data_IF_970365658643
#
_entry.id   IF_970365658643
#
_cell.length_a   1.000
_cell.length_b   1.000
_cell.length_c   1.000
_cell.angle_alpha   90.00
_cell.angle_beta   90.00
_cell.angle_gamma   90.00
#
_symmetry.space_group_name_H-M   'P 1'
#
loop_
_entity.id
_entity.type
_entity.pdbx_description
1 polymer ?
#
# COMPACT_ATOMS: atom_id res chain seq x y z
N UNK A 1 5.18 -10.29 -12.43
CA UNK A 1 4.18 -9.84 -13.75
C UNK A 1 3.21 -9.44 -12.84
N UNK A 2 2.77 -7.76 -12.79
CA UNK A 2 1.73 -7.44 -12.23
C UNK A 2 0.37 -7.45 -12.87
N UNK A 3 -0.55 -8.37 -12.32
CA UNK A 3 -1.88 -8.31 -12.83
C UNK A 3 -2.55 -6.99 -12.55
N UNK A 4 -3.23 -6.20 -13.57
CA UNK A 4 -4.16 -5.46 -13.05
C UNK A 4 -5.17 -5.90 -12.38
N UNK A 5 -5.87 -4.72 -11.84
CA UNK A 5 -7.37 -4.93 -11.17
C UNK A 5 -8.20 -5.29 -12.41
N UNK A 6 -8.19 -4.43 -13.59
CA UNK A 6 -9.33 -4.74 -15.01
C UNK A 6 -9.10 -5.95 -15.59
N UNK A 7 -7.61 -6.72 -15.70
CA UNK A 7 -7.67 -7.73 -16.49
C UNK A 7 -8.05 -8.92 -14.89
N UNK A 8 -7.44 -9.04 -14.14
CA UNK A 8 -8.20 -10.03 -12.80
C UNK A 8 -9.87 -9.55 -12.63
N UNK A 9 -10.24 -8.69 -12.68
CA UNK A 9 -11.92 -8.88 -12.98
C UNK A 9 -12.50 -9.81 -14.09
N UNK A 10 -11.93 -9.37 -15.28
CA UNK A 10 -12.02 -10.12 -16.37
C UNK A 10 -11.81 -11.91 -16.20
N UNK A 11 -11.15 -11.66 -15.50
CA UNK A 11 -10.22 -13.74 -15.31
C UNK A 11 -11.30 -14.25 -14.19
N UNK A 12 -11.93 -12.94 -12.95
CA UNK A 12 -12.54 -13.44 -12.19
C UNK A 12 -14.01 -13.70 -12.71
N UNK A 13 -14.84 -13.24 -13.62
CA UNK A 13 -15.93 -13.66 -14.42
C UNK A 13 -15.87 -14.62 -15.31
N UNK A 14 -14.31 -14.72 -15.87
CA UNK A 14 -14.55 -15.72 -16.64
C UNK A 14 -14.42 -15.21 -18.28
N UNK A 15 -14.18 -13.94 -18.50
CA UNK A 15 -14.44 -12.85 -19.89
C UNK A 15 -13.47 -12.81 -20.18
N UNK A 16 -13.36 -12.65 -21.20
CA UNK A 16 -11.25 -11.98 -22.24
C UNK A 16 -11.09 -10.91 -22.46
N UNK A 17 -10.06 -10.29 -22.08
CA UNK A 17 -9.48 -8.74 -21.42
C UNK A 17 -9.65 -7.71 -23.04
N UNK A 18 -11.29 -7.42 -22.90
CA UNK A 18 -11.37 -6.25 -24.08
C UNK A 18 -12.07 -5.45 -23.04
N UNK A 19 -12.13 -4.01 -23.85
CA UNK A 19 -12.84 -2.79 -22.98
C UNK A 19 -14.12 -2.95 -22.45
N UNK A 20 -14.60 -3.76 -23.51
CA UNK A 20 -16.40 -3.84 -23.06
C UNK A 20 -16.73 -4.61 -22.06
N UNK A 21 -15.90 -5.53 -21.75
CA UNK A 21 -16.03 -6.79 -20.83
C UNK A 21 -15.57 -6.31 -19.19
N UNK A 22 -14.49 -5.20 -19.29
CA UNK A 22 -13.62 -4.99 -18.40
C UNK A 22 -15.05 -3.47 -18.14
N UNK A 23 -15.64 -2.80 -18.94
CA UNK A 23 -16.88 -2.06 -18.34
C UNK A 23 -17.90 -3.28 -17.90
N UNK A 24 -18.57 -4.32 -18.60
CA UNK A 24 -19.13 -5.08 -17.84
C UNK A 24 -18.90 -6.13 -16.63
N UNK A 25 -17.53 -5.94 -16.58
CA UNK A 25 -17.18 -7.11 -15.52
C UNK A 25 -17.42 -5.72 -14.02
N UNK A 26 -16.73 -4.25 -14.03
CA UNK A 26 -16.99 -3.39 -13.10
C UNK A 26 -18.16 -3.04 -12.76
N UNK A 27 -19.55 -3.50 -13.08
CA UNK A 27 -20.99 -3.15 -13.40
C UNK A 27 -21.21 -4.06 -12.57
N UNK A 28 -20.57 -5.27 -12.84
CA UNK A 28 -21.36 -6.91 -12.16
C UNK A 28 -20.67 -6.28 -10.36
N UNK A 29 -19.36 -6.05 -10.69
CA UNK A 29 -18.99 -5.70 -9.15
C UNK A 29 -19.63 -4.37 -8.23
N UNK A 30 -19.56 -3.68 -8.71
CA UNK A 30 -20.99 -3.08 -8.23
C UNK A 30 -22.32 -3.18 -7.40
N UNK A 31 -22.85 -3.86 -8.85
CA UNK A 31 -24.29 -4.95 -7.86
C UNK A 31 -24.10 -5.76 -6.93
N UNK A 32 -22.96 -5.63 -6.65
CA UNK A 32 -22.50 -7.09 -5.42
C UNK A 32 -22.19 -6.12 -3.90
N UNK A 33 -22.64 -4.67 -4.57
CA UNK A 33 -22.17 -3.75 -2.92
C UNK A 33 -20.64 -3.58 -2.56
N UNK A 34 -20.47 -4.25 -1.11
CA UNK A 34 -19.28 -3.60 -0.21
C UNK A 34 -18.26 -4.98 -0.66
N UNK A 35 -18.07 -5.86 -1.94
CA UNK A 35 -17.63 -6.19 -2.34
C UNK A 35 -15.94 -5.94 -3.19
N UNK A 36 -14.97 -6.22 -2.79
CA UNK A 36 -13.80 -5.89 -3.62
C UNK A 36 -13.24 -6.80 -4.39
N UNK A 37 -12.35 -6.81 -5.67
CA UNK A 37 -11.55 -7.93 -6.17
C UNK A 37 -9.89 -7.66 -5.49
N UNK A 38 -9.37 -8.89 -5.00
CA UNK A 38 -7.95 -9.02 -4.02
C UNK A 38 -7.71 -10.40 -4.57
N UNK A 39 -6.47 -10.52 -4.29
CA UNK A 39 -5.75 -11.74 -4.15
C UNK A 39 -4.86 -12.01 -2.98
N UNK A 40 -4.57 -13.36 -2.54
CA UNK A 40 -3.77 -13.91 -1.73
C UNK A 40 -2.31 -14.21 -1.81
N UNK A 41 -1.87 -15.53 -1.97
CA UNK A 41 -0.99 -15.70 -2.38
C UNK A 41 -0.53 -15.84 -4.28
N UNK A 42 -1.54 -15.40 -4.59
CA UNK A 42 -1.47 -15.25 -6.27
C UNK A 42 -1.97 -14.24 -6.65
N UNK A 43 -1.85 -13.93 -7.56
CA UNK A 43 -2.35 -12.38 -8.48
C UNK A 43 -3.26 -13.26 -9.37
N UNK A 44 -2.91 -14.62 -9.71
CA UNK A 44 -3.63 -15.25 -10.88
C UNK A 44 -4.86 -15.30 -10.23
N UNK A 45 -5.15 -15.72 -9.23
CA UNK A 45 -6.50 -16.16 -8.77
C UNK A 45 -7.37 -15.24 -7.87
N UNK A 46 -8.06 -14.36 -9.11
CA UNK A 46 -8.53 -13.00 -8.00
C UNK A 46 -10.13 -13.92 -7.33
N UNK A 47 -9.82 -13.40 -5.98
CA UNK A 47 -11.28 -13.15 -5.01
C UNK A 47 -12.04 -12.45 -5.14
N UNK A 48 -13.05 -12.53 -4.25
CA UNK A 48 -13.95 -11.28 -3.94
C UNK A 48 -14.48 -11.64 -2.62
N UNK A 49 -13.78 -10.43 -1.78
CA UNK A 49 -13.67 -10.45 -0.21
C UNK A 49 -14.26 -8.62 0.06
N UNK A 50 -15.44 -8.82 1.39
CA UNK A 50 -15.82 -7.61 1.96
C UNK A 50 -14.55 -6.54 1.66
N UNK A 51 -14.56 -4.93 1.83
CA UNK A 51 -13.56 -4.38 1.41
C UNK A 51 -13.48 -4.58 2.94
N UNK A 52 -14.22 -4.12 4.14
CA UNK A 52 -14.26 -4.14 5.85
C UNK A 52 -13.73 -5.14 6.19
N UNK A 53 -13.01 -6.76 5.54
CA UNK A 53 -11.89 -7.80 5.45
C UNK A 53 -11.00 -7.46 5.11
N UNK A 54 -10.80 -7.00 4.06
CA UNK A 54 -9.61 -6.63 3.47
C UNK A 54 -9.10 -5.53 4.38
N UNK A 55 -9.33 -4.81 4.90
CA UNK A 55 -9.08 -3.63 5.52
C UNK A 55 -8.20 -4.22 6.95
N UNK A 56 -9.45 -5.11 7.48
CA UNK A 56 -8.78 -6.05 8.74
C UNK A 56 -7.72 -6.96 8.58
N UNK A 57 -7.74 -7.89 7.76
CA UNK A 57 -6.34 -8.30 7.13
C UNK A 57 -5.70 -8.01 5.91
N UNK A 58 -4.99 -6.78 5.77
CA UNK A 58 -4.34 -6.15 4.97
C UNK A 58 -3.14 -7.06 4.40
N UNK A 59 -2.65 -8.19 5.50
CA UNK A 59 -1.48 -9.00 4.95
C UNK A 59 -1.93 -10.01 4.03
N UNK A 60 -3.39 -10.77 4.37
CA UNK A 60 -3.56 -11.96 3.67
C UNK A 60 -4.33 -11.14 2.77
N UNK A 61 -5.26 -10.50 2.78
CA UNK A 61 -5.79 -9.90 1.09
C UNK A 61 -5.25 -8.54 0.96
N UNK A 62 -4.67 -8.89 -0.79
CA UNK A 62 -4.12 -7.73 -1.31
C UNK A 62 -4.50 -7.21 -2.33
N UNK A 63 -5.12 -5.74 -2.51
CA UNK A 63 -5.56 -5.61 -3.60
C UNK A 63 -4.75 -5.13 -4.69
N UNK A 64 -5.20 -5.57 -6.18
CA UNK A 64 -4.95 -5.35 -7.15
C UNK A 64 -4.92 -3.53 -7.79
N UNK A 65 -3.31 -3.38 -7.74
CA UNK A 65 -3.14 -1.77 -8.00
C UNK A 65 -4.05 -2.09 -9.19
N UNK A 66 -4.88 -0.97 -8.99
CA UNK A 66 -5.21 -0.01 -10.33
C UNK A 66 -4.50 0.30 -11.07
N UNK A 67 -4.58 -0.08 -12.56
CA UNK A 67 -3.73 0.75 -13.40
C UNK A 67 -3.75 2.65 -13.35
N UNK A 68 -3.01 3.51 -13.35
CA UNK A 68 -2.57 4.44 -12.33
C UNK A 68 -3.49 5.51 -12.78
N UNK A 69 -3.38 5.82 -11.22
CA UNK A 69 -5.03 6.80 -10.50
C UNK A 69 -4.37 7.71 -12.14
N UNK A 70 -6.05 8.28 -12.51
CA UNK A 70 -5.97 9.43 -13.21
C UNK A 70 -5.29 10.68 -12.44
N UNK A 71 -3.78 10.70 -12.96
CA UNK A 71 -3.01 11.60 -12.27
C UNK A 71 -3.40 12.54 -11.32
N UNK A 72 -3.29 12.65 -10.32
CA UNK A 72 -3.38 13.69 -9.45
C UNK A 72 -2.26 14.81 -10.36
N UNK A 73 -2.20 15.51 -9.94
CA UNK A 73 -1.88 16.74 -10.90
C UNK A 73 0.00 16.37 -9.95
N UNK A 74 0.38 15.67 -9.46
CA UNK A 74 1.71 14.92 -8.74
C UNK A 74 2.39 15.61 -10.20
N UNK A 75 3.04 17.00 -9.69
CA UNK A 75 3.95 17.30 -10.62
C UNK A 75 5.21 16.28 -10.15
N UNK A 76 5.35 15.82 -11.04
CA UNK A 76 7.04 14.80 -10.39
C UNK A 76 7.76 15.84 -10.33
N UNK A 77 8.06 16.29 -9.72
CA UNK A 77 9.02 17.49 -9.15
C UNK A 77 9.61 16.40 -8.17
N UNK A 78 10.58 15.49 -9.39
CA UNK A 78 11.60 14.14 -8.73
C UNK A 78 12.94 15.34 -8.12
N UNK A 79 12.35 16.18 -6.60
CA UNK A 79 12.91 16.24 -5.49
C UNK A 79 14.26 15.13 -5.35
N UNK A 80 15.17 15.02 -5.89
CA UNK A 80 16.59 14.36 -6.19
C UNK A 80 16.83 15.31 -4.93
N UNK A 81 16.71 14.85 -3.66
CA UNK A 81 17.64 15.53 -2.45
C UNK A 81 19.24 14.90 -2.58
N UNK A 82 19.82 16.18 -3.48
CA UNK A 82 21.23 15.80 -3.68
C UNK A 82 22.27 15.84 -2.14
N UNK A 83 21.37 16.71 -1.14
CA UNK A 83 22.84 16.65 -0.35
C UNK A 83 22.25 16.65 0.73
N UNK A 84 22.85 16.13 2.01
CA UNK A 84 22.21 15.68 3.63
C UNK A 84 21.79 17.32 4.32
N UNK A 85 22.16 18.09 4.05
CA UNK A 85 21.30 19.03 4.53
C UNK A 85 19.79 19.53 4.38
N UNK A 86 19.82 19.32 2.92
CA UNK A 86 18.07 19.01 2.24
C UNK A 86 16.97 18.16 3.15
N UNK A 87 17.69 16.90 3.38
CA UNK A 87 17.49 15.94 4.14
C UNK A 87 17.30 16.23 5.62
N UNK A 88 18.31 17.04 5.72
CA UNK A 88 18.13 17.22 7.73
C UNK A 88 16.91 18.36 7.70
N UNK A 89 16.70 19.39 7.12
CA UNK A 89 16.01 20.62 6.85
C UNK A 89 14.48 20.08 6.69
N UNK A 90 14.13 19.04 5.86
CA UNK A 90 12.60 18.70 5.47
C UNK A 90 12.78 17.50 7.06
N UNK A 91 13.63 17.00 7.13
CA UNK A 91 13.20 16.13 8.50
C UNK A 91 12.88 16.97 9.67
N UNK A 92 13.79 18.27 10.04
CA UNK A 92 13.73 19.31 11.48
C UNK A 92 12.24 19.85 10.77
N UNK A 93 12.02 20.61 9.75
CA UNK A 93 10.62 20.75 9.95
C UNK A 93 9.39 20.00 9.71
N UNK A 94 9.49 18.30 9.48
CA UNK A 94 8.36 17.72 9.63
C UNK A 94 8.07 17.53 11.28
N UNK A 95 9.02 17.53 11.76
CA UNK A 95 9.56 17.18 13.23
C UNK A 95 9.29 17.95 14.32
N UNK A 96 9.34 19.46 13.57
CA UNK A 96 9.72 20.65 14.88
C UNK A 96 8.01 20.51 15.10
N UNK A 97 6.83 19.84 14.59
CA UNK A 97 5.88 20.04 15.00
C UNK A 97 5.48 19.32 16.30
N UNK A 98 5.93 18.58 16.13
CA UNK A 98 6.04 17.20 17.29
C UNK A 98 7.47 17.55 18.67
N UNK A 99 7.36 18.66 18.59
CA UNK A 99 8.13 19.46 19.60
C UNK A 99 6.66 20.00 20.39
N UNK A 100 6.16 19.04 21.27
CA UNK A 100 5.82 18.99 22.96
C UNK A 100 6.37 20.06 23.38
N UNK A 101 5.60 21.30 23.76
CA UNK A 101 6.38 21.90 24.39
C UNK A 101 6.30 21.25 26.03
N UNK A 102 8.03 20.92 26.34
CA UNK A 102 7.95 20.47 27.25
C UNK A 102 8.56 21.17 28.30
N UNK A 103 7.23 22.10 28.61
CA UNK A 103 6.97 22.11 30.22
C UNK A 103 7.07 20.87 30.94
N UNK A 104 8.44 20.71 31.62
CA UNK A 104 8.83 19.98 32.68
C UNK A 104 8.11 18.51 32.84
N UNK A 105 8.75 17.64 33.05
CA UNK A 105 8.57 16.39 33.66
C UNK A 105 7.98 15.48 33.20
N UNK A 106 8.78 14.20 31.78
CA UNK A 106 8.13 12.77 32.07
C UNK A 106 9.30 12.06 31.40
N UNK A 107 9.83 11.75 32.87
CA UNK A 107 10.24 10.75 33.21
C UNK A 107 9.43 9.96 33.06
N UNK A 108 9.98 8.32 32.27
CA UNK A 108 9.70 7.44 32.48
C UNK A 108 9.01 7.10 31.07
N UNK A 109 9.62 5.86 30.41
CA UNK A 109 8.88 4.35 29.30
C UNK A 109 8.84 4.34 28.00
N UNK A 110 9.58 4.44 27.34
CA UNK A 110 9.39 4.13 26.10
C UNK A 110 10.57 2.45 25.89
N UNK A 111 10.00 1.48 25.98
CA UNK A 111 10.89 0.26 26.05
C UNK A 111 11.83 0.31 24.89
N UNK A 112 13.19 -0.01 25.61
CA UNK A 112 13.56 0.09 24.12
C UNK A 112 13.93 -1.47 23.56
N UNK A 113 13.18 -1.48 22.47
CA UNK A 113 13.15 -2.48 21.87
C UNK A 113 14.65 -3.16 21.43
N UNK A 114 14.61 -4.50 22.21
CA UNK A 114 16.52 -4.95 22.14
C UNK A 114 16.92 -4.87 20.88
N UNK A 115 17.91 -4.41 20.09
CA UNK A 115 18.40 -4.32 19.47
C UNK A 115 18.75 -6.36 18.21
N UNK A 116 18.59 -6.73 17.38
CA UNK A 116 18.80 -8.00 17.22
C UNK A 116 20.21 -7.95 16.87
N UNK A 117 21.05 -9.35 17.54
CA UNK A 117 22.23 -9.54 17.35
C UNK A 117 23.02 -9.66 16.06
N UNK A 118 23.57 -8.82 15.31
CA UNK A 118 24.26 -9.56 14.19
C UNK A 118 24.80 -10.84 13.88
N UNK A 119 24.43 -11.74 13.45
CA UNK A 119 24.71 -13.11 13.09
C UNK A 119 25.99 -12.88 12.62
N UNK A 120 27.13 -14.03 12.72
CA UNK A 120 28.36 -13.99 11.95
C UNK A 120 27.69 -14.75 11.02
N UNK A 121 28.05 -14.44 9.48
CA UNK A 121 27.32 -15.32 8.87
C UNK A 121 28.55 -16.22 8.76
N UNK A 122 28.03 -17.44 8.70
CA UNK A 122 28.95 -18.88 8.72
C UNK A 122 28.34 -19.69 7.61
N UNK A 123 29.58 -19.43 6.66
CA UNK A 123 29.51 -19.92 5.31
C UNK A 123 29.78 -21.23 5.23
N UNK A 124 28.85 -22.19 4.67
CA UNK A 124 29.23 -23.28 4.07
C UNK A 124 28.44 -23.89 3.22
#
# INVERSE_FOLDING_TARGET
MNCSRDFALCVLFGMEFTPDNVIKANSKLESYGDLEVCYDSSERNPMLVPKNRINYDPFTYKRYLSTPPPKTIETENNILLTSDSQLSQFVNVIFSHLNLDNNENCGSCLPQSPLPPLRPRMWL
#
